data_IF_439539930857
#
_entry.id   IF_439539930857
#
_cell.length_a   1.000
_cell.length_b   1.000
_cell.length_c   1.000
_cell.angle_alpha   90.00
_cell.angle_beta   90.00
_cell.angle_gamma   90.00
#
_symmetry.space_group_name_H-M   'P 1'
#
loop_
_entity.id
_entity.type
_entity.pdbx_description
1 polymer ?
#
# COMPACT_ATOMS: atom_id res chain seq x y z
N UNK A 1 -6.26 15.55 -3.37
CA UNK A 1 -6.42 14.28 -2.85
C UNK A 1 -8.14 14.16 -2.62
N UNK A 2 -8.36 12.66 -3.27
CA UNK A 2 -9.50 12.38 -2.32
C UNK A 2 -9.61 12.41 -1.15
N UNK A 3 -10.79 13.02 0.12
CA UNK A 3 -9.88 13.43 1.36
C UNK A 3 -10.79 11.91 1.94
N UNK A 4 -11.06 10.73 1.74
CA UNK A 4 -11.59 9.80 2.17
C UNK A 4 -10.16 9.11 3.34
N UNK A 5 -10.60 8.77 4.33
CA UNK A 5 -10.08 8.37 5.34
C UNK A 5 -10.22 7.00 5.90
N UNK A 6 -8.97 6.02 5.91
CA UNK A 6 -9.80 4.53 6.41
C UNK A 6 -9.21 4.60 8.10
N UNK A 7 -10.23 3.69 8.64
CA UNK A 7 -9.93 3.68 9.70
C UNK A 7 -9.65 2.18 10.16
N UNK A 8 -8.68 1.71 10.86
CA UNK A 8 -8.37 0.33 11.04
C UNK A 8 -8.35 0.22 12.48
N UNK A 9 -9.63 -0.69 12.86
CA UNK A 9 -10.02 -0.83 14.32
C UNK A 9 -10.68 -2.09 14.34
N UNK A 10 -10.22 -3.16 15.47
CA UNK A 10 -10.61 -3.96 16.02
C UNK A 10 -10.72 -5.21 14.43
N UNK A 11 -9.79 -5.35 14.09
CA UNK A 11 -9.76 -5.77 12.63
C UNK A 11 -10.54 -5.79 11.62
N UNK A 12 -10.89 -4.97 11.51
CA UNK A 12 -12.18 -4.16 10.48
C UNK A 12 -11.43 -2.88 9.75
N UNK A 13 -11.98 -2.68 8.54
CA UNK A 13 -11.58 -1.30 8.07
C UNK A 13 -12.76 -0.84 7.87
N UNK A 14 -12.77 0.90 8.04
CA UNK A 14 -13.79 1.26 7.81
C UNK A 14 -13.50 3.36 6.93
N UNK A 15 -14.62 3.13 6.19
CA UNK A 15 -13.89 4.81 5.17
C UNK A 15 -14.67 5.61 5.46
N UNK A 16 -14.24 6.34 6.62
CA UNK A 16 -14.83 7.59 7.22
C UNK A 16 -15.22 8.92 6.12
N UNK A 17 -15.95 9.39 6.56
CA UNK A 17 -16.74 10.69 6.36
C UNK A 17 -15.74 11.53 6.64
N UNK A 18 -15.20 13.49 5.85
CA UNK A 18 -14.71 13.85 6.41
C UNK A 18 -14.83 14.62 7.91
N UNK A 19 -16.36 14.53 8.07
CA UNK A 19 -16.95 15.01 9.51
C UNK A 19 -16.22 14.33 10.51
N UNK A 20 -16.54 12.95 10.41
CA UNK A 20 -16.63 11.57 11.30
C UNK A 20 -14.73 11.72 11.52
N UNK A 21 -14.10 11.98 10.70
CA UNK A 21 -12.33 11.91 10.69
C UNK A 21 -11.89 13.45 11.89
N UNK A 22 -12.30 14.62 11.70
CA UNK A 22 -12.18 15.76 12.19
C UNK A 22 -12.16 15.49 13.82
N UNK A 23 -13.61 14.77 13.88
CA UNK A 23 -13.64 14.19 15.72
C UNK A 23 -12.99 13.15 16.44
N UNK A 24 -12.36 12.53 15.53
CA UNK A 24 -11.42 11.48 16.01
C UNK A 24 -10.04 11.62 15.99
N UNK A 25 -9.68 12.34 14.99
CA UNK A 25 -8.46 13.00 14.51
C UNK A 25 -7.38 13.73 15.67
N UNK A 26 -7.65 14.36 16.86
CA UNK A 26 -6.92 14.58 17.79
C UNK A 26 -7.04 13.51 18.80
N UNK A 27 -7.34 12.25 18.52
CA UNK A 27 -6.95 11.04 19.47
C UNK A 27 -6.04 10.22 19.14
N UNK A 28 -5.85 10.66 17.64
CA UNK A 28 -4.52 10.23 16.77
C UNK A 28 -2.76 10.53 16.82
N UNK A 29 -1.87 10.05 16.80
CA UNK A 29 -0.59 10.67 16.19
C UNK A 29 -0.22 10.24 15.27
N UNK A 30 0.63 11.02 14.71
CA UNK A 30 1.34 10.85 13.21
C UNK A 30 2.19 9.63 13.65
N UNK A 31 2.23 8.31 12.96
CA UNK A 31 2.48 6.88 12.37
C UNK A 31 4.11 6.87 12.17
N UNK A 32 3.70 7.33 10.85
CA UNK A 32 5.20 7.70 9.97
C UNK A 32 4.38 8.35 8.71
N UNK A 33 5.79 8.70 7.42
CA UNK A 33 5.65 9.23 6.23
C UNK A 33 5.38 8.13 5.89
N UNK A 34 4.80 7.45 4.59
CA UNK A 34 5.37 6.21 3.67
C UNK A 34 4.68 7.26 2.59
N UNK A 35 5.78 6.50 1.13
CA UNK A 35 5.15 6.98 -0.33
C UNK A 35 4.04 6.26 -0.62
N UNK A 36 3.43 5.16 -0.48
CA UNK A 36 2.25 4.25 -0.56
C UNK A 36 1.85 3.37 0.61
N UNK A 37 0.77 2.90 0.50
CA UNK A 37 0.71 1.94 1.49
C UNK A 37 0.03 0.51 0.38
N UNK A 38 0.51 -0.46 0.81
CA UNK A 38 0.17 -1.71 0.18
C UNK A 38 -0.91 -2.41 0.72
N UNK A 39 -1.41 -2.19 1.87
CA UNK A 39 -2.89 -2.61 2.42
C UNK A 39 -2.36 -3.59 3.60
N UNK A 40 -3.49 -4.33 4.19
CA UNK A 40 -3.27 -5.11 4.82
C UNK A 40 -2.76 -6.37 4.36
N UNK A 41 -1.80 -6.77 5.87
CA UNK A 41 -1.18 -8.56 5.64
C UNK A 41 -2.13 -9.20 6.72
N UNK A 42 -2.51 -10.06 6.32
CA UNK A 42 -3.27 -11.30 7.23
C UNK A 42 -2.19 -12.63 7.45
N UNK A 43 -1.75 -13.02 8.44
CA UNK A 43 -1.36 -14.06 9.15
C UNK A 43 -1.82 -14.93 10.32
N UNK A 44 -1.73 -15.93 9.47
CA UNK A 44 -2.19 -17.06 10.61
C UNK A 44 -0.72 -17.44 11.61
N UNK A 45 -1.31 -17.20 12.75
CA UNK A 45 -0.11 -18.19 13.56
C UNK A 45 -0.95 -18.60 14.73
N UNK A 46 -0.56 -20.30 15.09
CA UNK A 46 -0.89 -20.91 16.54
C UNK A 46 -2.66 -20.69 16.39
N UNK A 47 -3.10 -20.32 15.44
CA UNK A 47 -4.41 -20.34 15.74
C UNK A 47 -4.97 -18.77 15.83
N UNK A 48 -4.39 -17.96 15.44
CA UNK A 48 -4.44 -16.11 16.18
C UNK A 48 -4.38 -15.79 14.72
N UNK A 49 -4.80 -14.59 14.35
CA UNK A 49 -4.69 -14.11 13.40
C UNK A 49 -4.07 -12.67 13.53
N UNK A 50 -3.18 -12.87 12.78
CA UNK A 50 -2.14 -11.47 13.33
C UNK A 50 -2.61 -10.53 11.82
N UNK A 51 -2.15 -9.21 12.28
CA UNK A 51 -2.50 -8.17 10.68
C UNK A 51 -1.78 -7.36 10.59
N UNK A 52 -1.17 -6.80 9.78
CA UNK A 52 -0.33 -5.70 9.46
C UNK A 52 -0.24 -4.71 8.55
N UNK A 53 -0.50 -3.38 9.27
CA UNK A 53 -0.75 -2.28 7.52
C UNK A 53 1.06 -2.73 7.10
N UNK A 54 0.84 -2.61 5.73
CA UNK A 54 2.01 -2.75 4.99
C UNK A 54 2.56 -1.12 4.23
N UNK A 55 3.56 -0.77 4.39
CA UNK A 55 3.96 0.67 3.83
C UNK A 55 5.03 0.71 3.10
N UNK A 56 4.88 1.53 2.24
CA UNK A 56 6.06 1.70 1.23
C UNK A 56 7.26 3.24 1.98
N UNK A 57 8.18 2.74 2.85
CA UNK A 57 8.76 3.89 3.32
C UNK A 57 10.00 4.11 2.96
N UNK A 58 10.05 3.29 1.47
CA UNK A 58 11.31 3.79 0.72
C UNK A 58 11.31 3.37 -1.29
N UNK A 59 11.81 4.11 -1.46
CA UNK A 59 11.44 3.60 -3.41
C UNK A 59 12.27 4.79 -3.83
N UNK A 60 13.00 4.22 -5.15
CA UNK A 60 13.81 5.10 -6.06
C UNK A 60 13.05 5.31 -7.21
N UNK A 61 13.13 6.64 -8.19
CA UNK A 61 12.70 6.71 -9.11
C UNK A 61 13.73 5.95 -9.88
N UNK A 62 13.30 5.10 -11.21
CA UNK A 62 14.34 4.35 -12.25
C UNK A 62 14.21 4.71 -13.75
N UNK A 63 12.89 5.65 -13.91
CA UNK A 63 12.80 6.39 -15.40
C UNK A 63 11.49 6.90 -15.20
N UNK A 64 11.92 7.79 -16.17
CA UNK A 64 9.98 8.80 -16.53
C UNK A 64 10.11 8.16 -18.20
N UNK A 65 8.75 8.02 -18.02
CA UNK A 65 7.71 7.98 -19.57
C UNK A 65 7.10 8.93 -19.56
N UNK A 66 6.67 9.28 -20.83
CA UNK A 66 5.83 10.39 -21.39
C UNK A 66 4.59 10.76 -20.44
N UNK A 67 3.57 9.94 -19.73
CA UNK A 67 2.55 9.74 -18.75
C UNK A 67 3.12 9.35 -17.52
N UNK A 68 4.05 9.18 -16.74
CA UNK A 68 4.73 8.58 -15.34
C UNK A 68 5.84 9.00 -15.31
N UNK A 69 6.04 8.67 -14.24
CA UNK A 69 7.60 8.37 -13.33
C UNK A 69 7.39 6.84 -12.81
N UNK A 70 8.39 6.04 -13.37
CA UNK A 70 8.35 5.18 -12.66
C UNK A 70 9.15 4.30 -11.38
N UNK A 71 9.08 3.96 -10.10
CA UNK A 71 9.84 4.17 -8.62
C UNK A 71 9.72 2.40 -8.56
N UNK A 72 10.77 2.18 -8.33
CA UNK A 72 11.67 1.22 -7.21
C UNK A 72 10.96 1.12 -6.00
N UNK A 73 10.22 -0.10 -5.39
CA UNK A 73 10.13 -0.28 -4.19
C UNK A 73 11.67 -0.60 -3.43
N UNK A 74 12.24 0.22 -2.56
CA UNK A 74 13.47 -0.04 -1.56
C UNK A 74 13.42 -0.44 0.05
N UNK A 75 12.59 -0.13 0.36
CA UNK A 75 11.71 -0.52 1.77
C UNK A 75 10.48 -0.41 2.01
N UNK A 76 10.00 -1.11 3.15
CA UNK A 76 8.90 -1.01 3.36
C UNK A 76 8.65 -1.87 5.03
N UNK A 77 7.68 -1.26 5.30
CA UNK A 77 7.76 -1.35 6.97
C UNK A 77 6.39 -2.23 7.15
N UNK A 78 6.23 -2.65 8.60
CA UNK A 78 5.28 -3.27 8.81
C UNK A 78 4.59 -2.85 10.08
N UNK A 79 3.17 -2.32 10.17
CA UNK A 79 3.33 -2.09 11.29
C UNK A 79 1.80 -3.03 12.17
N UNK A 80 2.03 -3.35 13.12
CA UNK A 80 0.69 -3.97 13.75
C UNK A 80 -0.35 -3.58 13.95
N UNK A 81 -1.92 -3.83 14.35
CA UNK A 81 -2.97 -3.57 13.65
C UNK A 81 -3.53 -4.52 15.37
N UNK A 82 -2.74 -5.14 15.47
CA UNK A 82 -3.25 -5.68 16.94
C UNK A 82 -2.03 -5.43 18.30
N UNK A 83 -2.39 -5.52 19.29
CA UNK A 83 -1.08 -4.95 20.58
C UNK A 83 -0.07 -6.32 20.89
N UNK A 84 -0.42 -7.64 20.41
CA UNK A 84 -0.26 -8.77 20.78
C UNK A 84 0.76 -9.29 19.65
N UNK A 85 0.34 -8.47 18.32
CA UNK A 85 1.33 -8.85 17.43
C UNK A 85 2.90 -8.90 17.19
N UNK A 86 3.04 -10.46 17.60
CA UNK A 86 4.91 -10.24 17.28
C UNK A 86 5.38 -10.67 16.10
N UNK A 87 6.84 -10.35 16.12
CA UNK A 87 7.63 -10.41 14.73
C UNK A 87 7.90 -11.53 14.70
N UNK A 88 7.58 -12.54 13.65
CA UNK A 88 7.56 -13.59 13.18
C UNK A 88 8.99 -13.38 11.60
N UNK A 89 9.55 -14.83 11.74
CA UNK A 89 10.60 -15.03 10.81
C UNK A 89 9.83 -15.19 9.62
N UNK A 90 8.57 -15.59 9.34
CA UNK A 90 7.96 -15.38 7.89
C UNK A 90 7.61 -13.73 7.33
N UNK A 91 7.42 -12.65 8.69
CA UNK A 91 7.07 -11.56 8.63
C UNK A 91 8.58 -11.02 7.93
N UNK A 92 9.15 -11.48 8.56
CA UNK A 92 10.89 -10.81 7.90
C UNK A 92 11.38 -11.14 6.74
N UNK A 93 10.88 -12.23 6.64
CA UNK A 93 11.07 -12.91 5.23
C UNK A 93 9.87 -11.99 3.92
N UNK A 94 9.13 -12.07 4.27
CA UNK A 94 7.99 -10.88 3.45
C UNK A 94 8.96 -9.40 3.37
N UNK A 95 9.33 -9.18 4.34
CA UNK A 95 9.94 -7.64 4.09
C UNK A 95 11.30 -7.40 3.78
N UNK A 96 12.01 -8.33 4.04
CA UNK A 96 13.01 -8.74 2.38
C UNK A 96 12.41 -8.77 1.55
N UNK A 97 11.43 -9.62 0.80
CA UNK A 97 10.91 -9.89 -0.38
C UNK A 97 10.52 -8.31 -1.09
N UNK A 98 9.90 -7.96 -0.29
CA UNK A 98 9.21 -6.28 -0.66
C UNK A 98 10.18 -5.38 -0.92
N UNK A 99 10.72 -5.50 -0.14
CA UNK A 99 12.21 -4.33 -0.23
C UNK A 99 13.47 -4.67 -1.09
N UNK A 100 13.48 -5.99 -2.18
CA UNK A 100 14.25 -6.78 -2.81
C UNK A 100 14.60 -5.84 -3.83
N UNK A 101 14.12 -4.56 -4.22
CA UNK A 101 14.41 -3.94 -5.03
C UNK A 101 13.90 -4.78 -6.48
N UNK A 102 12.64 -5.24 -6.52
CA UNK A 102 12.08 -6.27 -7.53
C UNK A 102 10.10 -5.66 -7.73
N UNK A 103 9.96 -4.98 -7.12
CA UNK A 103 8.75 -4.00 -7.19
C UNK A 103 8.54 -3.06 -7.63
N UNK A 104 7.53 -2.20 -7.85
CA UNK A 104 7.62 -1.17 -8.84
C UNK A 104 6.32 -0.92 -8.73
N UNK A 105 6.21 0.96 -8.29
CA UNK A 105 4.58 1.37 -9.10
C UNK A 105 5.20 2.72 -9.72
N UNK A 106 4.28 2.50 -10.25
CA UNK A 106 3.92 4.65 -11.23
C UNK A 106 3.50 5.39 -10.53
N UNK A 107 3.80 6.96 -10.32
CA UNK A 107 3.15 7.79 -10.23
C UNK A 107 2.74 8.84 -11.51
N UNK A 108 1.68 8.64 -11.76
CA UNK A 108 0.84 9.14 -13.14
C UNK A 108 1.27 10.74 -12.96
N UNK A 109 1.50 11.20 -14.28
CA UNK A 109 1.95 12.91 -14.57
C UNK A 109 0.13 13.38 -14.30
N UNK A 110 0.30 14.37 -14.42
CA UNK A 110 -1.52 15.40 -13.91
C UNK A 110 -1.88 15.14 -15.16
N UNK A 111 -3.53 14.52 -15.18
CA UNK A 111 -4.36 14.03 -15.88
C UNK A 111 -3.92 12.60 -16.88
N UNK A 112 -3.32 12.11 -16.60
CA UNK A 112 -2.71 10.57 -17.01
C UNK A 112 -3.42 9.90 -16.26
N UNK A 113 -3.94 8.56 -16.60
CA UNK A 113 -4.39 6.90 -15.99
C UNK A 113 -3.46 5.99 -16.40
N UNK A 114 -1.99 6.35 -16.37
CA UNK A 114 -1.24 5.16 -16.72
C UNK A 114 -0.83 4.22 -15.58
N UNK A 115 -1.38 3.27 -15.57
CA UNK A 115 -0.60 1.88 -15.01
C UNK A 115 -0.29 1.45 -15.47
N UNK A 116 0.97 0.63 -14.31
CA UNK A 116 2.10 0.12 -14.71
C UNK A 116 1.67 -1.78 -15.32
N UNK A 117 0.48 -1.97 -14.50
CA UNK A 117 0.06 -3.40 -15.00
C UNK A 117 -0.80 -4.19 -16.06
N UNK A 118 -0.71 -2.90 -16.88
CA UNK A 118 -1.48 -2.65 -17.95
C UNK A 118 -0.70 -2.57 -19.12
N UNK A 119 -0.26 -3.60 -20.47
CA UNK A 119 0.58 -3.64 -21.32
C UNK A 119 0.03 -1.74 -22.25
N UNK A 120 1.23 -1.69 -22.44
CA UNK A 120 0.84 -0.32 -23.20
C UNK A 120 -0.25 -0.34 -24.46
N UNK A 121 -0.10 -1.24 -25.13
CA UNK A 121 -1.36 -1.74 -26.11
C UNK A 121 -2.92 -1.72 -25.49
N UNK A 122 -2.82 -1.62 -24.36
CA UNK A 122 -4.30 -2.33 -23.97
C UNK A 122 -4.52 -1.02 -22.79
N UNK A 123 -3.77 0.55 -23.15
CA UNK A 123 -4.28 1.55 -22.20
C UNK A 123 -5.07 2.16 -22.53
N UNK A 124 -5.70 2.32 -22.00
CA UNK A 124 -7.38 2.63 -22.46
C UNK A 124 -8.93 2.39 -23.07
N UNK A 125 -8.50 0.75 -23.15
CA UNK A 125 -9.64 0.02 -22.97
C UNK A 125 -10.21 -0.07 -21.59
N UNK A 126 -11.61 -0.16 -21.58
CA UNK A 126 -12.48 -0.14 -20.35
C UNK A 126 -12.74 -1.21 -20.04
N UNK A 127 -11.95 -2.50 -20.13
CA UNK A 127 -12.45 -3.65 -19.74
C UNK A 127 -11.58 -3.40 -18.64
N UNK A 128 -12.49 -3.98 -16.99
CA UNK A 128 -11.72 -3.99 -16.13
C UNK A 128 -11.40 -5.56 -15.85
N UNK A 129 -11.13 -6.51 -16.61
CA UNK A 129 -10.18 -7.23 -16.16
C UNK A 129 -8.60 -7.40 -16.47
N UNK A 130 -8.24 -7.12 -16.67
CA UNK A 130 -6.30 -6.65 -17.30
C UNK A 130 -5.67 -6.01 -15.91
N UNK A 131 -4.74 -6.61 -16.00
CA UNK A 131 -3.97 -6.06 -14.99
C UNK A 131 -3.70 -6.99 -13.55
N UNK A 132 -5.17 -7.88 -13.45
CA UNK A 132 -4.90 -8.88 -12.43
C UNK A 132 -4.09 -10.12 -12.13
N UNK A 133 -2.98 -10.37 -13.53
CA UNK A 133 -1.70 -11.33 -13.50
C UNK A 133 -1.01 -10.72 -12.59
N UNK A 134 -0.95 -9.56 -12.79
CA UNK A 134 0.44 -8.51 -12.70
C UNK A 134 -0.05 -8.22 -10.94
N UNK A 135 -1.04 -8.31 -10.58
CA UNK A 135 -1.59 -7.74 -9.27
C UNK A 135 -1.71 -8.80 -8.40
#
# INVERSE_FOLDING_TARGET
GRGDCLLFEAGTVATLAPEEKEVIKGQYGKLTDAYGCLGELRLKSGGTSLSFLVLVTGCTSVGRIPDAEIYKITATDFYPLQEDAKEEERLIALKKILSSGVFYFSWPNDGSRFDLTVRTQKQGDDSSEWGNSFF
#
